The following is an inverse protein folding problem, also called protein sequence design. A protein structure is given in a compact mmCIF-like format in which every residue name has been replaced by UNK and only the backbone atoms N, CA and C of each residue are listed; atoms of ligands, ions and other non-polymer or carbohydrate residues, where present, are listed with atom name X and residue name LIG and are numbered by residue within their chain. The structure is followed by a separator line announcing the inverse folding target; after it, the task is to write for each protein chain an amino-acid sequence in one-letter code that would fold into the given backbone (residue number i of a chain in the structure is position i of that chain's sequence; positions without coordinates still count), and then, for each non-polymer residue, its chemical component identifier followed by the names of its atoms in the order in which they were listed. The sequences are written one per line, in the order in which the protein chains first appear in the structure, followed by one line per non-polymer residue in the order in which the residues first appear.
data_IF_055803671973
#
_entry.id   IF_055803671973
#
_cell.length_a   1.000
_cell.length_b   1.000
_cell.length_c   1.000
_cell.angle_alpha   90.00
_cell.angle_beta   90.00
_cell.angle_gamma   90.00
#
_symmetry.space_group_name_H-M   'P 1'
#
loop_
_entity.id
_entity.type
_entity.pdbx_description
1 polymer ?
#
# COMPACT_ATOMS: atom_id res chain seq x y z
N UNK A 1 -14.56 5.73 -28.85
CA UNK A 1 -13.12 5.03 -28.89
C UNK A 1 -13.30 3.46 -28.95
N UNK A 2 -12.28 2.87 -29.62
CA UNK A 2 -12.50 1.35 -29.57
C UNK A 2 -11.36 0.82 -29.51
N UNK A 3 -10.99 -0.36 -28.83
CA UNK A 3 -9.54 -1.13 -27.99
C UNK A 3 -9.01 -1.88 -29.78
N UNK A 4 -8.15 -1.51 -30.97
CA UNK A 4 -8.00 -1.88 -32.02
C UNK A 4 -6.40 -2.77 -31.59
N UNK A 5 -7.39 -4.57 -31.64
CA UNK A 5 -5.50 -5.06 -31.93
C UNK A 5 -4.51 -4.91 -32.93
N UNK A 6 -3.33 -4.29 -32.75
CA UNK A 6 -2.49 -3.55 -33.43
C UNK A 6 -1.99 -4.95 -35.12
N UNK A 7 -2.31 -5.93 -34.97
CA UNK A 7 -1.80 -6.95 -35.45
C UNK A 7 -2.65 -7.10 -36.70
N UNK A 8 -3.60 -7.80 -36.39
CA UNK A 8 -4.95 -7.84 -37.96
C UNK A 8 -6.14 -6.95 -37.19
N UNK A 9 -6.21 -5.99 -36.84
CA UNK A 9 -7.39 -5.17 -36.55
C UNK A 9 -8.32 -5.28 -36.22
N UNK A 10 -8.61 -6.61 -35.12
CA UNK A 10 -9.66 -6.89 -34.37
C UNK A 10 -10.03 -5.91 -33.59
N UNK A 11 -11.43 -5.45 -33.79
CA UNK A 11 -11.11 -4.06 -33.06
C UNK A 11 -12.55 -4.54 -31.52
N UNK A 12 -12.59 -3.90 -30.74
CA UNK A 12 -13.37 -3.75 -29.51
C UNK A 12 -13.72 -3.06 -29.09
N UNK A 13 -15.22 -3.10 -29.09
CA UNK A 13 -15.65 -1.78 -27.43
C UNK A 13 -15.27 -1.77 -25.97
N UNK A 14 -15.13 -0.67 -25.71
CA UNK A 14 -14.37 -0.43 -24.53
C UNK A 14 -15.41 -1.72 -23.66
N UNK A 15 -15.93 -2.18 -23.57
CA UNK A 15 -16.75 -3.34 -23.06
C UNK A 15 -15.68 -5.00 -23.01
N UNK A 16 -15.66 -4.95 -24.18
CA UNK A 16 -14.48 -6.03 -24.46
C UNK A 16 -15.56 -6.80 -25.16
N UNK A 17 -16.45 -6.32 -25.81
CA UNK A 17 -17.22 -7.46 -26.90
C UNK A 17 -16.62 -7.08 -28.46
N UNK A 18 -16.42 -7.99 -29.03
CA UNK A 18 -15.96 -7.30 -30.64
C UNK A 18 -16.86 -6.73 -31.27
N UNK A 19 -16.35 -5.50 -31.95
CA UNK A 19 -16.96 -4.93 -32.88
C UNK A 19 -16.95 -5.00 -34.21
N UNK A 20 -15.75 -5.74 -34.57
CA UNK A 20 -15.13 -6.08 -36.08
C UNK A 20 -13.79 -7.04 -35.90
N UNK A 21 -13.79 -8.17 -36.76
CA UNK A 21 -13.41 -9.29 -37.05
C UNK A 21 -13.23 -8.94 -38.66
N UNK A 22 -11.99 -8.93 -39.35
CA UNK A 22 -12.26 -8.92 -40.82
C UNK A 22 -11.86 -9.65 -41.25
N UNK A 23 -12.49 -10.63 -42.58
CA UNK A 23 -11.86 -12.04 -43.18
C UNK A 23 -12.22 -13.13 -42.25
N UNK A 24 -13.32 -13.50 -41.53
CA UNK A 24 -13.57 -14.79 -40.72
C UNK A 24 -15.00 -15.17 -41.70
N UNK A 25 -14.99 -16.57 -41.36
CA UNK A 25 -15.97 -17.49 -42.37
C UNK A 25 -16.92 -16.49 -41.93
N UNK A 26 -18.55 -17.19 -42.79
CA UNK A 26 -19.77 -16.96 -42.10
C UNK A 26 -20.27 -17.00 -40.82
N UNK A 27 -19.95 -18.52 -40.29
CA UNK A 27 -20.14 -19.17 -39.23
C UNK A 27 -19.27 -18.09 -38.09
N UNK A 28 -18.85 -17.61 -37.96
CA UNK A 28 -17.79 -16.86 -37.01
C UNK A 28 -18.82 -16.02 -36.23
N UNK A 29 -18.57 -16.97 -34.68
CA UNK A 29 -19.62 -16.47 -33.75
C UNK A 29 -18.74 -15.38 -33.19
N UNK A 30 -19.18 -14.19 -33.17
CA UNK A 30 -18.43 -12.74 -32.47
C UNK A 30 -18.51 -12.89 -31.14
N UNK A 31 -19.53 -13.26 -30.29
CA UNK A 31 -19.96 -13.42 -28.99
C UNK A 31 -18.87 -14.55 -28.27
N UNK A 32 -18.23 -15.18 -28.88
CA UNK A 32 -17.39 -16.09 -28.35
C UNK A 32 -15.94 -15.91 -28.06
N UNK A 33 -15.70 -14.74 -28.82
CA UNK A 33 -13.96 -14.03 -28.93
C UNK A 33 -13.94 -12.88 -28.17
N UNK A 34 -15.16 -12.46 -26.70
CA UNK A 34 -14.72 -11.02 -26.61
C UNK A 34 -13.55 -11.40 -25.45
N UNK A 35 -12.98 -9.95 -25.45
CA UNK A 35 -12.06 -9.89 -24.37
C UNK A 35 -12.26 -9.96 -22.95
N UNK A 36 -11.36 -11.26 -22.30
CA UNK A 36 -11.62 -11.64 -20.97
C UNK A 36 -12.30 -10.37 -19.71
N UNK A 37 -13.15 -10.86 -19.44
CA UNK A 37 -13.38 -10.24 -18.03
C UNK A 37 -12.57 -10.32 -17.32
N UNK A 38 -12.57 -9.36 -16.15
CA UNK A 38 -12.30 -9.12 -15.16
C UNK A 38 -13.31 -8.84 -13.85
N UNK A 39 -12.98 -8.98 -12.48
CA UNK A 39 -14.24 -8.53 -11.48
C UNK A 39 -13.51 -6.95 -11.34
N UNK A 40 -13.87 -5.92 -11.35
CA UNK A 40 -13.85 -4.69 -11.04
C UNK A 40 -14.60 -3.48 -10.01
N UNK A 41 -14.06 -3.10 -8.80
CA UNK A 41 -14.54 -2.45 -7.72
C UNK A 41 -14.18 -0.46 -7.73
N UNK A 42 -14.40 0.00 -7.61
CA UNK A 42 -13.86 1.58 -7.68
C UNK A 42 -14.36 2.15 -6.08
N UNK A 43 -13.61 2.08 -5.02
CA UNK A 43 -13.86 2.47 -3.58
C UNK A 43 -13.35 4.00 -3.54
N UNK A 44 -13.00 4.96 -3.32
CA UNK A 44 -12.80 6.48 -3.03
C UNK A 44 -11.61 6.87 -4.11
N UNK A 45 -11.82 6.32 -5.63
CA UNK A 45 -11.11 6.47 -6.51
C UNK A 45 -10.31 5.34 -6.78
N UNK A 46 -10.26 4.95 -5.99
CA UNK A 46 -9.14 3.52 -5.66
C UNK A 46 -9.96 2.58 -6.43
N UNK A 47 -9.18 1.88 -7.85
CA UNK A 47 -9.38 0.84 -8.51
C UNK A 47 -8.76 -0.85 -8.16
N UNK A 48 -9.70 -1.60 -7.47
CA UNK A 48 -9.39 -3.09 -7.20
C UNK A 48 -9.75 -4.05 -8.63
N UNK A 49 -9.36 -4.82 -8.40
CA UNK A 49 -9.18 -5.82 -9.68
C UNK A 49 -8.86 -7.40 -8.49
N UNK A 50 -10.13 -7.85 -9.30
CA UNK A 50 -10.01 -9.66 -8.91
C UNK A 50 -10.00 -10.70 -10.29
N UNK A 51 -8.99 -11.49 -10.56
CA UNK A 51 -8.98 -12.37 -11.68
C UNK A 51 -9.51 -13.74 -11.20
N UNK A 52 -10.04 -13.85 -10.88
CA UNK A 52 -10.73 -15.10 -9.62
C UNK A 52 -12.70 -15.12 -10.63
N UNK A 53 -13.21 -16.05 -11.25
CA UNK A 53 -14.12 -16.32 -11.51
C UNK A 53 -14.90 -16.07 -10.44
N UNK A 54 -15.41 -16.30 -9.28
CA UNK A 54 -15.77 -16.47 -8.13
C UNK A 54 -15.45 -15.22 -7.29
N UNK A 55 -15.40 -13.83 -7.39
CA UNK A 55 -14.57 -13.04 -6.49
C UNK A 55 -15.19 -12.93 -4.98
N UNK A 56 -14.66 -12.75 -4.14
CA UNK A 56 -15.25 -12.45 -2.97
C UNK A 56 -16.10 -11.50 -2.97
N UNK A 57 -16.66 -11.03 -1.72
CA UNK A 57 -17.37 -9.88 -1.61
C UNK A 57 -16.61 -8.77 -1.29
N UNK A 58 -16.72 -7.67 -1.96
CA UNK A 58 -16.49 -6.21 -1.69
C UNK A 58 -16.31 -5.64 -0.63
N UNK A 59 -17.44 -5.78 -0.21
CA UNK A 59 -17.90 -5.13 0.88
C UNK A 59 -17.78 -5.47 2.13
N UNK A 60 -17.57 -6.91 2.24
CA UNK A 60 -16.76 -7.73 3.18
C UNK A 60 -15.62 -7.23 3.18
N UNK A 61 -14.82 -7.54 2.25
CA UNK A 61 -13.65 -7.30 2.34
C UNK A 61 -13.19 -5.27 2.17
N UNK A 62 -13.39 -4.35 2.06
CA UNK A 62 -13.32 -3.24 2.47
C UNK A 62 -13.92 -2.75 3.84
N UNK A 63 -14.84 -3.36 4.57
CA UNK A 63 -15.64 -3.07 5.48
C UNK A 63 -14.84 -2.60 6.65
N UNK A 64 -13.55 -3.25 7.39
CA UNK A 64 -13.00 -2.69 7.95
C UNK A 64 -12.17 -1.58 8.17
N UNK A 65 -11.81 -1.39 7.33
CA UNK A 65 -10.59 -0.65 6.23
C UNK A 65 -11.24 0.55 6.11
N UNK A 66 -13.01 0.62 5.43
CA UNK A 66 -13.55 1.97 4.41
C UNK A 66 -13.26 3.08 5.02
N UNK A 67 -13.47 3.50 6.66
CA UNK A 67 -13.35 4.53 7.51
C UNK A 67 -12.24 5.07 7.32
N UNK A 68 -11.00 4.52 7.36
CA UNK A 68 -9.90 5.16 7.24
C UNK A 68 -9.69 5.95 5.92
N UNK A 69 -10.31 4.89 4.68
CA UNK A 69 -9.77 5.31 3.75
C UNK A 69 -11.11 6.65 3.28
N UNK A 70 -12.00 6.59 3.81
CA UNK A 70 -13.12 7.66 3.38
C UNK A 70 -13.22 9.19 3.95
N UNK A 71 -12.34 8.72 5.14
CA UNK A 71 -11.69 9.65 6.26
C UNK A 71 -11.25 10.86 5.20
N UNK A 72 -9.84 10.22 4.26
CA UNK A 72 -8.84 10.92 3.74
C UNK A 72 -9.78 11.35 2.32
N UNK A 73 -10.97 11.17 2.00
CA UNK A 73 -11.61 11.71 0.80
C UNK A 73 -10.69 11.36 -0.85
N UNK A 74 -9.97 9.96 -0.81
CA UNK A 74 -9.07 9.89 -1.85
C UNK A 74 -10.33 10.30 -3.23
N UNK A 75 -10.99 9.72 -3.02
CA UNK A 75 -11.89 9.67 -4.32
C UNK A 75 -12.06 11.52 -5.06
N UNK A 76 -11.43 12.83 -4.21
CA UNK A 76 -11.23 14.01 -4.14
C UNK A 76 -9.59 14.22 -4.52
N UNK A 77 -9.09 13.23 -4.65
CA UNK A 77 -7.39 13.33 -5.03
C UNK A 77 -7.24 13.09 -6.69
N UNK A 78 -6.25 13.70 -7.12
CA UNK A 78 -5.16 13.17 -8.00
C UNK A 78 -3.73 13.07 -8.02
N UNK A 79 -3.42 12.10 -9.20
CA UNK A 79 -1.82 11.85 -8.75
C UNK A 79 -1.01 12.77 -9.18
N UNK A 80 -0.44 13.10 -7.94
CA UNK A 80 1.15 13.99 -8.35
C UNK A 80 2.40 13.56 -9.04
N UNK A 81 2.01 12.32 -8.56
CA UNK A 81 3.51 11.57 -9.08
C UNK A 81 3.17 10.29 -8.57
N UNK A 82 4.03 9.56 -9.82
CA UNK A 82 4.38 7.78 -9.60
C UNK A 82 5.46 7.39 -10.32
N UNK A 83 6.12 6.83 -9.58
CA UNK A 83 7.21 6.01 -10.11
C UNK A 83 7.14 4.44 -9.30
N UNK A 84 7.82 3.69 -10.62
CA UNK A 84 8.55 2.31 -10.09
C UNK A 84 9.58 1.94 -9.97
N UNK A 85 10.14 1.22 -8.88
CA UNK A 85 10.81 0.99 -8.65
C UNK A 85 11.38 -0.86 -8.42
N UNK A 86 12.03 -0.80 -9.91
CA UNK A 86 12.35 -2.75 -10.39
C UNK A 86 13.56 -2.96 -9.12
N UNK A 87 12.55 -4.14 -8.76
CA UNK A 87 13.45 -4.54 -7.44
C UNK A 87 13.98 -6.08 -7.60
N UNK A 88 15.57 -6.75 -7.97
CA UNK A 88 15.52 -8.03 -8.17
C UNK A 88 15.63 -9.00 -6.73
N UNK A 89 14.65 -9.04 -6.60
CA UNK A 89 14.40 -9.60 -5.17
C UNK A 89 12.48 -10.86 -5.38
N UNK A 90 12.58 -11.83 -5.22
CA UNK A 90 11.47 -12.64 -5.11
C UNK A 90 10.10 -11.68 -4.13
N UNK A 91 9.07 -11.32 -4.58
CA UNK A 91 8.03 -10.83 -4.14
C UNK A 91 8.08 -11.06 -2.63
N UNK A 92 7.80 -12.52 -2.04
CA UNK A 92 8.31 -12.53 -0.54
C UNK A 92 9.00 -11.88 0.13
N UNK A 93 10.16 -11.65 -0.42
CA UNK A 93 11.54 -11.17 0.18
C UNK A 93 11.05 -9.54 0.69
N UNK A 94 10.17 -9.37 -0.82
CA UNK A 94 9.95 -7.50 -0.74
C UNK A 94 8.75 -7.08 0.54
N UNK A 95 8.12 -8.46 0.78
CA UNK A 95 6.74 -8.07 1.51
C UNK A 95 7.75 -8.43 2.90
N UNK A 96 8.59 -9.13 3.04
CA UNK A 96 9.29 -9.52 4.20
C UNK A 96 9.64 -8.24 4.50
N UNK A 97 10.21 -7.50 3.85
CA UNK A 97 10.50 -6.19 4.14
C UNK A 97 10.33 -5.11 4.56
N UNK A 98 9.08 -5.45 4.07
CA UNK A 98 7.81 -4.14 4.17
C UNK A 98 7.28 -4.11 5.20
N UNK A 99 6.70 -5.53 6.12
CA UNK A 99 5.94 -5.92 7.11
C UNK A 99 6.71 -5.95 8.56
N UNK A 100 7.90 -5.22 8.54
CA UNK A 100 8.71 -5.04 10.05
C UNK A 100 9.53 -3.63 9.92
N UNK A 101 10.10 -3.11 10.82
CA UNK A 101 10.63 -1.89 10.89
C UNK A 101 12.07 -2.40 11.76
N UNK A 102 12.27 -3.50 11.70
CA UNK A 102 13.47 -4.25 12.81
C UNK A 102 14.95 -3.40 12.22
N UNK A 103 14.95 -3.14 10.50
CA UNK A 103 15.83 -2.75 10.25
C UNK A 103 16.15 -0.94 10.19
N UNK A 104 14.80 -0.18 10.40
CA UNK A 104 14.60 0.95 9.94
C UNK A 104 15.49 1.61 10.70
N UNK A 105 15.67 1.86 12.19
CA UNK A 105 16.69 2.99 12.50
C UNK A 105 18.35 2.69 12.02
N UNK A 106 18.73 1.16 11.77
CA UNK A 106 20.26 1.30 11.26
C UNK A 106 19.95 2.19 9.50
N UNK A 107 18.79 1.85 9.04
CA UNK A 107 18.78 1.90 7.40
C UNK A 107 18.25 3.63 6.81
N UNK A 108 17.05 3.78 7.69
CA UNK A 108 16.61 4.67 6.95
C UNK A 108 16.40 6.09 7.86
N UNK A 109 17.60 6.75 8.61
CA UNK A 109 17.22 7.78 8.90
C UNK A 109 16.00 8.80 8.30
N UNK A 110 15.89 9.23 6.99
CA UNK A 110 14.15 9.97 6.53
C UNK A 110 13.25 9.50 7.79
N UNK A 111 12.88 8.35 7.94
CA UNK A 111 11.78 7.61 8.12
C UNK A 111 11.43 7.94 9.65
N UNK A 112 12.94 8.03 10.18
CA UNK A 112 12.96 7.73 11.57
C UNK A 112 13.08 9.27 12.05
N UNK A 113 13.72 10.30 11.41
CA UNK A 113 13.41 11.67 11.54
C UNK A 113 11.94 12.02 11.25
N UNK A 114 10.82 11.44 11.09
CA UNK A 114 9.33 12.09 10.73
C UNK A 114 8.47 10.80 11.86
N UNK A 115 9.04 10.20 12.11
CA UNK A 115 8.16 8.86 12.92
C UNK A 115 9.21 8.72 14.69
N UNK A 116 7.96 8.63 15.20
CA UNK A 116 8.41 8.51 16.35
C UNK A 116 9.42 7.33 16.93
N UNK A 117 10.37 7.00 17.67
CA UNK A 117 10.89 5.92 18.10
C UNK A 117 10.23 4.82 18.71
N UNK A 118 9.65 4.79 19.45
CA UNK A 118 8.37 4.17 20.09
C UNK A 118 7.16 3.34 19.04
N UNK A 119 7.13 4.91 18.28
CA UNK A 119 6.63 3.93 17.10
C UNK A 119 6.76 2.88 16.39
N UNK A 120 8.08 3.16 15.67
CA UNK A 120 8.91 2.65 14.97
C UNK A 120 9.20 1.12 15.44
N UNK A 121 9.47 1.01 17.03
CA UNK A 121 9.42 -0.23 17.58
C UNK A 121 8.13 -1.06 17.85
N UNK A 122 7.09 -0.49 17.81
CA UNK A 122 5.71 -1.30 18.17
C UNK A 122 4.64 -1.61 17.53
N UNK A 123 4.86 -0.42 16.13
CA UNK A 123 4.02 -0.10 15.01
C UNK A 123 4.74 0.33 14.05
N UNK A 124 5.98 0.04 13.41
CA UNK A 124 6.53 0.50 12.37
C UNK A 124 6.59 0.17 10.93
N UNK A 125 5.30 -1.15 11.04
CA UNK A 125 4.83 -1.57 9.98
C UNK A 125 3.26 -2.18 9.94
N UNK A 126 3.01 -1.26 11.11
CA UNK A 126 1.42 -1.37 11.10
C UNK A 126 1.57 -1.72 12.81
N UNK A 127 -0.02 -1.55 13.32
CA UNK A 127 -0.27 -1.88 14.79
C UNK A 127 0.19 -3.56 15.48
N UNK A 128 0.89 -3.67 16.18
CA UNK A 128 1.00 -4.61 16.72
C UNK A 128 2.54 -5.35 16.07
N UNK A 129 3.29 -4.94 15.11
CA UNK A 129 3.47 -5.65 14.27
C UNK A 129 5.23 -5.27 14.92
N UNK A 130 5.46 -5.00 15.89
CA UNK A 130 6.65 -5.62 16.73
C UNK A 130 6.19 -5.75 18.41
N UNK A 131 7.07 -5.85 19.11
CA UNK A 131 7.34 -5.40 20.95
C UNK A 131 6.37 -4.44 21.10
N UNK A 132 5.06 -4.66 22.34
CA UNK A 132 4.45 -3.64 23.18
C UNK A 132 5.55 -2.62 23.68
N UNK A 133 5.14 -1.47 23.38
CA UNK A 133 5.35 0.14 24.42
C UNK A 133 4.55 0.72 24.54
N UNK A 134 5.03 0.59 26.57
CA UNK A 134 3.92 1.41 27.33
C UNK A 134 3.78 3.07 26.98
N UNK A 135 4.90 3.55 26.63
CA UNK A 135 5.40 4.74 26.13
C UNK A 135 4.52 5.39 25.06
N UNK A 136 4.32 4.65 23.92
CA UNK A 136 3.60 4.71 22.39
C UNK A 136 2.18 4.59 22.87
N UNK A 137 2.09 3.61 23.85
CA UNK A 137 0.63 3.62 23.73
C UNK A 137 -0.03 4.87 24.61
N UNK A 138 1.06 5.62 25.58
CA UNK A 138 0.29 6.46 26.58
C UNK A 138 0.37 7.87 25.52
N UNK A 139 0.95 8.01 24.55
CA UNK A 139 1.34 9.03 23.59
C UNK A 139 0.42 8.75 22.86
N UNK A 140 0.02 7.68 22.07
CA UNK A 140 -1.31 7.49 21.59
C UNK A 140 -2.54 7.46 22.22
N UNK A 141 -3.12 7.12 23.48
CA UNK A 141 -4.26 7.59 24.22
C UNK A 141 -4.09 8.95 24.14
N UNK A 142 -3.48 9.54 24.92
CA UNK A 142 -3.53 11.69 24.82
C UNK A 142 -3.83 12.14 23.46
N UNK A 143 -3.14 11.36 22.47
CA UNK A 143 -2.88 11.95 20.97
C UNK A 143 -4.63 11.66 20.60
N UNK A 144 -5.38 10.71 20.63
CA UNK A 144 -6.32 10.25 20.55
C UNK A 144 -7.75 10.75 21.11
N UNK A 145 -7.26 11.40 22.17
CA UNK A 145 -8.51 12.36 23.61
C UNK A 145 -8.18 13.65 22.57
N UNK A 146 -6.80 14.16 22.00
CA UNK A 146 -7.66 15.38 21.74
C UNK A 146 -7.99 15.12 20.28
N UNK A 147 -7.49 14.63 19.76
CA UNK A 147 -8.53 14.16 18.15
C UNK A 147 -9.47 14.23 17.88
N UNK A 148 -9.65 13.05 18.62
CA UNK A 148 -11.09 12.84 18.96
C UNK A 148 -12.44 13.87 19.44
N UNK A 149 -11.43 15.08 20.40
CA UNK A 149 -12.19 15.79 20.42
C UNK A 149 -12.69 16.90 19.25
N UNK A 150 -11.67 17.03 18.15
CA UNK A 150 -11.85 17.93 16.92
C UNK A 150 -13.21 17.14 15.61
N UNK A 151 -13.43 15.69 16.30
CA UNK A 151 -14.17 15.57 16.08
C UNK A 151 -13.36 14.09 14.71
N UNK A 152 -12.58 13.86 14.44
CA UNK A 152 -10.96 13.36 13.59
C UNK A 152 -11.47 12.08 14.08
N UNK A 153 -11.12 11.41 13.16
CA UNK A 153 -10.95 9.89 12.84
C UNK A 153 -9.53 9.40 13.85
N UNK A 154 -10.23 8.25 14.90
CA UNK A 154 -8.81 7.35 15.36
C UNK A 154 -9.19 6.04 15.59
N UNK A 155 -8.07 5.26 16.02
CA UNK A 155 -8.29 3.81 16.31
C UNK A 155 -7.59 3.22 15.35
N UNK A 156 -7.55 1.52 15.66
CA UNK A 156 -6.83 0.61 14.95
C UNK A 156 -7.82 -0.27 14.65
N UNK A 157 -7.35 -1.01 13.68
CA UNK A 157 -7.95 -2.51 12.80
C UNK A 157 -6.52 -3.26 12.29
N UNK A 158 -6.65 -4.48 13.16
CA UNK A 158 -5.77 -5.55 12.11
C UNK A 158 -6.63 -6.70 12.48
N UNK A 159 -6.48 -7.67 11.38
CA UNK A 159 -7.29 -9.22 11.27
C UNK A 159 -6.28 -10.15 11.71
N UNK A 160 -6.94 -10.13 13.37
CA UNK A 160 -6.44 -11.10 14.21
C UNK A 160 -6.39 -12.37 14.04
N UNK A 161 -7.43 -13.16 13.50
CA UNK A 161 -7.64 -14.38 12.87
C UNK A 161 -7.35 -14.41 11.37
N UNK A 162 -6.54 -16.07 11.58
CA UNK A 162 -6.22 -16.10 10.16
C UNK A 162 -7.38 -15.79 9.02
N UNK A 163 -7.62 -14.96 7.62
CA UNK A 163 -8.54 -14.86 6.86
C UNK A 163 -8.23 -14.87 5.59
N UNK A 164 -8.76 -14.36 4.44
CA UNK A 164 -8.56 -14.58 3.16
C UNK A 164 -7.38 -13.17 2.63
N UNK A 165 -7.71 -12.55 3.48
CA UNK A 165 -7.38 -10.42 3.25
C UNK A 165 -6.11 -10.55 3.88
N UNK A 166 -5.83 -10.31 5.20
CA UNK A 166 -4.91 -9.64 5.80
C UNK A 166 -4.81 -8.75 5.68
N UNK A 167 -6.09 -7.56 6.55
CA UNK A 167 -6.32 -6.29 6.87
C UNK A 167 -5.92 -5.28 7.84
N UNK A 168 -4.89 -4.74 7.61
CA UNK A 168 -4.62 -3.30 8.66
C UNK A 168 -5.07 -2.42 8.10
N UNK A 169 -5.86 -1.64 9.65
CA UNK A 169 -5.80 0.13 9.46
C UNK A 169 -5.49 0.52 10.81
N UNK A 170 -4.68 1.66 10.77
CA UNK A 170 -4.15 2.48 11.93
C UNK A 170 -4.19 3.94 12.52
N UNK A 171 -4.45 4.86 12.46
CA UNK A 171 -4.36 6.12 12.66
C UNK A 171 -3.32 6.63 13.98
N UNK A 172 -1.98 6.84 13.79
CA UNK A 172 -1.43 6.99 14.97
C UNK A 172 -0.25 8.46 14.83
N UNK A 173 -0.09 9.42 15.76
CA UNK A 173 0.77 10.57 15.62
C UNK A 173 1.52 10.57 15.12
N UNK A 174 2.69 11.26 13.90
CA UNK A 174 4.03 11.33 13.83
C UNK A 174 4.74 11.99 14.95
N UNK A 175 5.94 12.07 15.30
CA UNK A 175 6.87 12.12 16.16
C UNK A 175 6.57 13.67 16.45
N UNK A 176 6.67 14.38 17.45
CA UNK A 176 6.48 15.71 18.44
C UNK A 176 6.74 16.74 16.98
N UNK A 177 5.90 18.08 16.63
CA UNK A 177 6.67 18.93 15.74
C UNK A 177 6.64 18.33 14.44
N UNK A 178 6.42 17.02 13.92
CA UNK A 178 6.02 16.59 13.11
C UNK A 178 4.68 16.51 12.50
N UNK A 179 4.39 16.68 10.54
CA UNK A 179 2.92 17.02 10.80
C UNK A 179 2.52 16.17 8.84
N UNK A 180 3.67 15.77 8.57
CA UNK A 180 3.78 15.01 6.99
C UNK A 180 5.14 14.45 6.95
N UNK A 181 5.21 13.49 6.03
CA UNK A 181 6.01 12.68 5.42
C UNK A 181 7.08 12.99 5.01
N UNK A 182 7.87 14.55 4.87
CA UNK A 182 8.71 15.52 4.25
C UNK A 182 10.14 15.65 5.05
N UNK A 183 10.91 15.82 4.64
CA UNK A 183 12.46 16.62 5.13
C UNK A 183 12.22 17.28 6.46
N UNK A 184 11.54 18.16 6.61
CA UNK A 184 11.53 19.10 7.28
C UNK A 184 9.83 18.51 8.41
N UNK A 185 9.15 17.46 7.98
CA UNK A 185 8.27 17.09 8.22
C UNK A 185 7.13 18.42 8.21
N UNK A 186 6.82 19.13 8.05
CA UNK A 186 5.84 20.55 7.78
C UNK A 186 5.16 20.23 6.56
N UNK A 187 3.71 20.60 6.60
CA UNK A 187 3.11 20.42 5.14
C UNK A 187 3.57 21.02 4.08
N UNK A 188 3.36 20.28 3.30
CA UNK A 188 3.57 21.02 1.76
C UNK A 188 2.68 20.83 0.62
N UNK A 189 1.32 20.67 1.25
CA UNK A 189 0.32 20.52 0.20
C UNK A 189 -0.94 20.91 0.78
N UNK A 190 -2.09 20.87 0.76
CA UNK A 190 -3.43 21.84 1.23
C UNK A 190 -3.88 20.22 1.72
N UNK A 191 -4.81 20.59 3.23
CA UNK A 191 -5.10 19.74 3.52
C UNK A 191 -6.35 18.78 2.40
N UNK A 192 -6.30 17.43 2.63
CA UNK A 192 -7.23 16.51 1.97
C UNK A 192 -8.01 16.31 2.98
N UNK A 193 -9.05 15.45 2.73
CA UNK A 193 -10.45 14.53 3.23
C UNK A 193 -10.67 15.71 4.22
N UNK A 194 -10.74 15.16 5.24
CA UNK A 194 -12.19 15.89 6.28
C UNK A 194 -11.74 16.64 7.46
N UNK A 195 -10.15 17.03 7.10
CA UNK A 195 -9.23 17.77 7.94
C UNK A 195 -9.36 18.83 8.13
N UNK A 196 -9.75 20.05 9.13
CA UNK A 196 -9.30 21.09 9.03
C UNK A 196 -8.71 21.88 9.39
N UNK A 197 -7.33 21.31 10.24
CA UNK A 197 -6.40 21.58 10.47
C UNK A 197 -5.35 20.50 10.53
N UNK A 198 -3.59 20.40 10.75
CA UNK A 198 -2.84 19.59 10.71
C UNK A 198 -2.70 18.97 12.28
N UNK A 199 -3.52 17.84 12.89
CA UNK A 199 -3.29 17.08 13.85
C UNK A 199 -2.22 16.03 14.38
N UNK A 200 -0.95 16.08 13.34
CA UNK A 200 -0.16 15.43 13.28
C UNK A 200 -0.23 13.42 13.12
N UNK A 201 -1.41 13.36 12.37
CA UNK A 201 -1.96 11.84 12.33
C UNK A 201 -1.60 11.66 10.81
N UNK A 202 -1.15 10.48 10.98
CA UNK A 202 -0.51 9.49 9.95
C UNK A 202 -1.63 7.97 10.14
N UNK A 203 -2.34 7.66 8.95
CA UNK A 203 -2.76 6.58 8.74
C UNK A 203 -2.44 5.63 7.97
N UNK A 204 -2.41 4.68 8.22
CA UNK A 204 -1.89 3.03 7.15
C UNK A 204 -2.85 2.53 7.17
N UNK A 205 -3.20 1.94 5.72
CA UNK A 205 -3.95 0.98 5.36
C UNK A 205 -3.79 0.19 4.42
N UNK A 206 -3.46 -1.31 5.14
CA UNK A 206 -3.15 -2.31 4.25
C UNK A 206 -4.58 -3.27 3.98
N UNK A 207 -4.85 -3.56 2.61
CA UNK A 207 -5.93 -3.58 2.20
C UNK A 207 -5.68 -5.08 2.36
N UNK A 208 -4.51 -5.58 1.41
CA UNK A 208 -3.68 -6.70 1.14
C UNK A 208 -2.15 -7.14 1.94
N UNK A 209 -1.49 -7.77 1.62
CA UNK A 209 -0.14 -8.03 2.11
C UNK A 209 0.87 -6.81 0.71
N UNK A 210 -0.66 -6.97 -0.62
CA UNK A 210 0.43 -6.27 -1.64
C UNK A 210 0.60 -4.91 -1.98
N UNK A 211 -0.45 -4.39 -1.14
CA UNK A 211 -0.90 -3.20 -1.45
C UNK A 211 -1.30 -2.07 0.10
N UNK A 212 -0.23 -1.06 0.22
CA UNK A 212 -0.33 0.04 1.51
C UNK A 212 -1.02 1.45 1.21
N UNK A 213 -1.76 1.71 1.45
CA UNK A 213 -1.91 3.82 1.57
C UNK A 213 -1.07 4.31 3.30
N UNK A 214 -0.56 4.94 3.19
CA UNK A 214 0.48 5.94 3.99
C UNK A 214 -0.21 7.26 3.73
N UNK A 215 -0.94 7.98 4.48
CA UNK A 215 -2.12 9.02 4.50
C UNK A 215 -1.61 10.04 5.46
N UNK A 216 -1.22 11.45 5.59
CA UNK A 216 -1.44 12.04 5.91
C UNK A 216 -2.02 13.32 5.89
N UNK A 217 -2.38 14.19 6.74
CA UNK A 217 -3.38 15.27 6.12
C UNK A 217 -3.61 16.22 5.29
N UNK A 218 -2.07 16.34 4.25
CA UNK A 218 -2.39 16.81 3.04
C UNK A 218 -1.65 16.42 1.80
N UNK A 219 -1.02 14.59 2.04
CA UNK A 219 -1.04 13.87 1.05
C UNK A 219 -1.03 12.82 1.33
N UNK A 220 -1.16 11.33 0.19
CA UNK A 220 -1.08 10.35 0.62
C UNK A 220 -0.33 9.37 -0.65
N UNK A 221 0.64 7.92 -0.31
CA UNK A 221 1.27 7.90 -0.54
C UNK A 221 0.95 6.44 -0.85
N UNK A 222 0.46 5.63 -1.84
CA UNK A 222 0.29 4.38 -2.48
C UNK A 222 1.33 3.69 -2.87
N UNK A 223 1.29 2.24 -2.35
CA UNK A 223 2.18 1.19 -2.30
C UNK A 223 1.93 -0.22 -3.08
N UNK A 224 2.34 -0.60 -4.27
CA UNK A 224 1.77 -1.81 -4.87
C UNK A 224 3.18 -2.65 -5.05
N UNK A 225 2.91 -3.57 -4.64
CA UNK A 225 3.81 -5.09 -5.10
C UNK A 225 3.20 -5.87 -5.56
N UNK A 226 4.10 -5.85 -7.19
CA UNK A 226 3.92 -6.59 -8.51
C UNK A 226 4.81 -7.70 -8.59
N UNK A 227 4.70 -8.72 -8.55
CA UNK A 227 5.22 -9.87 -9.06
C UNK A 227 5.96 -9.88 -9.95
N UNK A 228 6.61 -9.97 -10.84
CA UNK A 228 7.30 -10.36 -12.14
C UNK A 228 7.59 -11.31 -12.23
N UNK A 229 8.32 -12.23 -11.74
CA UNK A 229 8.84 -13.54 -12.11
C UNK A 229 9.55 -13.96 -10.50
N UNK A 230 10.26 -15.01 -10.08
CA UNK A 230 10.67 -15.45 -9.11
C UNK A 230 11.55 -14.98 -8.18
N UNK A 231 12.71 -13.90 -9.08
CA UNK A 231 13.61 -12.93 -8.57
C UNK A 231 13.48 -11.05 -9.07
N UNK A 232 12.44 -11.26 -9.51
CA UNK A 232 12.09 -9.45 -9.67
C UNK A 232 10.64 -9.62 -9.10
N UNK A 233 10.77 -8.06 -8.42
CA UNK A 233 9.79 -7.61 -8.16
C UNK A 233 9.31 -6.33 -8.35
N UNK A 234 8.11 -5.67 -8.99
CA UNK A 234 8.32 -3.77 -9.20
C UNK A 234 7.48 -3.68 -8.02
N UNK A 235 8.12 -2.51 -7.13
CA UNK A 235 7.16 -2.04 -6.43
C UNK A 235 6.96 -0.73 -6.72
N UNK A 236 5.84 -0.42 -6.72
CA UNK A 236 5.23 0.84 -7.12
C UNK A 236 4.94 1.83 -6.33
N UNK A 237 4.72 3.03 -6.11
CA UNK A 237 4.56 4.42 -5.95
C UNK A 237 4.25 4.97 -6.17
N UNK A 238 2.57 5.79 -5.72
CA UNK A 238 1.78 7.02 -6.04
C UNK A 238 1.79 7.93 -4.67
N UNK A 239 2.51 9.12 -5.18
CA UNK A 239 1.44 10.04 -4.30
C UNK A 239 0.27 11.15 -5.11
N UNK A 240 -0.32 11.03 -4.00
CA UNK A 240 -1.41 11.37 -4.12
C UNK A 240 -1.71 12.87 -3.34
N UNK A 241 -2.58 14.32 -4.45
CA UNK A 241 -2.75 15.40 -3.65
C UNK A 241 -4.07 15.78 -3.82
N UNK A 242 -4.95 16.36 -3.51
CA UNK A 242 -6.05 17.28 -3.72
C UNK A 242 -6.15 17.64 -4.96
N UNK A 243 -7.27 16.98 -5.86
CA UNK A 243 -7.68 17.20 -7.65
C UNK A 243 -7.24 18.92 -7.53
N UNK A 244 -7.65 19.67 -6.87
CA UNK A 244 -7.76 21.25 -7.20
C UNK A 244 -5.79 21.99 -6.63
N UNK A 245 -5.01 20.81 -6.25
CA UNK A 245 -3.73 21.17 -6.23
C UNK A 245 -3.04 21.66 -7.34
N UNK A 246 -2.22 22.20 -7.31
CA UNK A 246 -1.34 22.74 -8.19
C UNK A 246 0.21 22.85 -8.16
N UNK A 247 1.07 21.63 -8.90
CA UNK A 247 2.50 22.11 -8.56
C UNK A 247 2.85 23.23 -8.78
N UNK A 248 3.92 23.62 -7.84
CA UNK A 248 5.00 24.62 -7.73
C UNK A 248 4.17 25.98 -7.27
N UNK A 249 2.94 25.43 -6.85
CA UNK A 249 2.44 26.71 -5.71
C UNK A 249 1.52 26.19 -4.32
N UNK A 250 1.03 25.18 -4.53
CA UNK A 250 0.50 24.12 -3.43
C UNK A 250 1.46 23.42 -3.34
N UNK A 251 1.89 22.56 -4.03
CA UNK A 251 2.86 21.75 -3.51
C UNK A 251 4.22 21.29 -4.41
N UNK A 252 5.33 20.77 -3.52
CA UNK A 252 6.62 20.50 -4.67
C UNK A 252 6.66 18.87 -4.07
N UNK A 253 6.41 18.62 -5.55
CA UNK A 253 7.04 17.35 -5.95
C UNK A 253 8.15 16.81 -5.31
N UNK A 254 9.50 17.24 -5.47
CA UNK A 254 10.86 16.93 -4.50
C UNK A 254 10.93 16.50 -3.00
N UNK A 255 9.74 17.70 -2.37
CA UNK A 255 9.59 17.70 -1.13
C UNK A 255 8.80 16.29 -0.77
N UNK A 256 7.45 16.10 -1.54
CA UNK A 256 6.88 15.27 -1.46
C UNK A 256 7.54 13.83 -1.33
N UNK A 257 7.78 13.79 -2.44
CA UNK A 257 8.66 11.92 -2.53
C UNK A 257 9.84 11.90 -2.11
N UNK A 258 10.53 12.90 -1.61
CA UNK A 258 11.62 12.74 -0.80
C UNK A 258 11.88 11.74 0.18
N UNK A 259 11.21 11.48 1.55
CA UNK A 259 11.18 10.09 2.35
C UNK A 259 11.04 9.07 1.76
N UNK A 260 10.02 8.76 1.14
CA UNK A 260 9.53 7.32 0.62
C UNK A 260 10.61 7.13 -0.81
N UNK A 261 11.33 7.89 -1.57
CA UNK A 261 12.27 7.40 -2.64
C UNK A 261 13.24 7.07 -1.87
N UNK A 262 13.61 8.03 -0.59
CA UNK A 262 15.17 7.46 -0.16
C UNK A 262 15.11 6.38 0.16
N UNK A 263 13.77 5.81 1.27
CA UNK A 263 13.37 4.54 1.82
C UNK A 263 13.04 3.41 0.99
N UNK A 264 12.25 3.96 -0.03
CA UNK A 264 12.35 2.79 -1.13
C UNK A 264 13.58 2.08 -1.73
N UNK A 265 14.76 3.48 -2.07
CA UNK A 265 16.01 2.84 -2.75
C UNK A 265 17.08 2.08 -1.69
N UNK A 266 16.88 2.62 -0.36
CA UNK A 266 17.59 1.45 0.91
C UNK A 266 16.40 0.04 0.91
N UNK A 267 15.82 -0.25 0.79
CA UNK A 267 14.91 -0.87 0.77
C UNK A 267 15.28 -1.93 -0.16
N UNK A 268 15.42 -1.76 -1.50
CA UNK A 268 15.56 -2.14 -2.79
C UNK A 268 17.33 -2.77 -2.50
N UNK A 269 17.82 -1.94 -2.15
CA UNK A 269 19.42 -2.76 -1.40
C UNK A 269 19.40 -3.76 -1.22
N UNK A 270 18.76 -3.61 0.18
CA UNK A 270 18.45 -4.75 1.63
C UNK A 270 18.18 -5.82 0.41
N UNK A 271 16.87 -6.08 0.17
CA UNK A 271 15.70 -6.77 -0.52
C UNK A 271 17.22 -7.49 -1.47
N UNK A 272 17.55 -6.85 -2.07
CA UNK A 272 18.50 -7.35 -3.26
C UNK A 272 19.82 -8.18 -3.01
N UNK A 273 20.11 -7.77 -2.30
CA UNK A 273 21.15 -8.16 -1.14
C UNK A 273 21.01 -9.57 -0.41
N UNK A 274 19.80 -9.88 0.50
CA UNK A 274 19.21 -10.54 1.01
C UNK A 274 18.65 -11.66 -0.39
N UNK A 275 18.27 -10.79 -1.41
CA UNK A 275 17.78 -12.62 -2.59
C UNK A 275 19.32 -13.42 -2.50
N UNK A 276 20.68 -12.34 -3.27
CA UNK A 276 21.76 -13.14 -3.61
C UNK A 276 22.00 -13.95 -1.80
N UNK A 277 21.83 -13.51 -0.91
CA UNK A 277 21.98 -14.47 0.40
C UNK A 277 21.45 -15.67 0.34
N UNK A 278 20.38 -15.66 -0.17
CA UNK A 278 18.97 -16.95 0.14
C UNK A 278 19.57 -17.40 -1.10
N UNK A 279 19.77 -17.30 -2.12
CA UNK A 279 20.38 -18.09 -3.30
C UNK A 279 20.93 -18.62 -3.28
N UNK A 280 22.28 -19.11 -2.38
CA UNK A 280 23.27 -19.40 -1.72
C UNK A 280 22.67 -20.94 -1.27
N UNK A 281 23.64 -22.25 -2.24
CA UNK A 281 23.61 -23.26 -1.36
C UNK A 281 23.72 -24.04 -0.04
N UNK A 282 23.97 -22.61 0.99
CA UNK A 282 24.53 -22.77 1.97
C UNK A 282 23.02 -22.21 2.90
N UNK A 283 22.15 -21.05 2.14
CA UNK A 283 21.13 -20.98 2.97
C UNK A 283 20.53 -21.68 3.95
N UNK A 284 20.38 -21.24 5.24
CA UNK A 284 19.18 -21.68 6.17
C UNK A 284 18.41 -20.46 6.29
N UNK A 285 17.16 -20.90 6.63
CA UNK A 285 16.12 -19.85 7.90
C UNK A 285 16.97 -19.76 9.08
N UNK A 286 16.67 -18.33 9.97
CA UNK A 286 17.05 -17.84 10.93
C UNK A 286 16.16 -17.74 11.40
N UNK A 287 15.85 -17.39 12.76
CA UNK A 287 14.52 -17.08 14.12
C UNK A 287 14.21 -15.77 13.75
N UNK A 288 13.38 -15.63 14.11
CA UNK A 288 12.45 -14.41 13.88
C UNK A 288 12.80 -13.80 15.24
N UNK A 289 12.83 -12.04 15.18
CA UNK A 289 12.96 -10.88 16.24
C UNK A 289 11.68 -10.82 16.80
N UNK A 290 11.53 -10.46 18.10
CA UNK A 290 10.29 -9.70 18.32
C UNK A 290 10.12 -8.64 18.05
N UNK A 291 10.69 -8.04 17.10
CA UNK A 291 10.17 -6.56 16.14
C UNK A 291 9.51 -7.33 14.82
N UNK A 292 9.25 -8.65 14.55
CA UNK A 292 9.40 -9.52 12.94
C UNK A 292 7.75 -9.87 13.07
N UNK A 293 7.31 -9.66 14.01
CA UNK A 293 5.56 -9.98 14.34
C UNK A 293 5.14 -9.84 13.68
N UNK A 294 5.12 -8.73 12.39
CA UNK A 294 4.11 -8.57 11.24
C UNK A 294 4.49 -9.57 10.04
N UNK A 295 6.26 -9.93 9.86
CA UNK A 295 6.48 -10.88 9.30
C UNK A 295 6.10 -12.62 9.34
N UNK A 296 5.97 -12.61 11.01
CA UNK A 296 5.50 -14.11 11.35
C UNK A 296 4.16 -14.16 10.86
N UNK A 297 3.21 -13.15 11.10
CA UNK A 297 1.84 -13.14 10.37
C UNK A 297 1.37 -13.03 9.04
N UNK A 298 2.65 -12.37 8.14
CA UNK A 298 2.19 -12.73 6.77
C UNK A 298 3.06 -14.02 6.67
N UNK A 299 3.79 -14.36 7.12
CA UNK A 299 3.82 -15.84 6.85
C UNK A 299 3.62 -16.75 7.11
N UNK A 300 2.56 -16.77 8.11
CA UNK A 300 1.97 -17.70 8.37
C UNK A 300 0.11 -17.62 7.61
N UNK A 301 -0.15 -16.50 7.81
CA UNK A 301 -0.95 -15.78 6.31
C UNK A 301 -1.00 -17.12 4.85
N UNK A 302 0.03 -16.37 4.66
CA UNK A 302 0.30 -16.98 3.15
C UNK A 302 0.47 -18.23 2.70
N UNK A 303 1.35 -19.52 4.06
CA UNK A 303 1.00 -20.50 3.63
C UNK A 303 -0.16 -21.27 3.87
N UNK A 304 -0.92 -20.92 4.87
CA UNK A 304 -1.94 -21.18 4.86
C UNK A 304 -3.24 -20.90 3.54
N UNK A 305 -3.06 -19.95 3.10
CA UNK A 305 -3.50 -19.46 1.86
C UNK A 305 -3.06 -20.40 0.64
N UNK A 306 -1.82 -20.65 0.21
CA UNK A 306 -1.00 -21.61 -0.25
C UNK A 306 -1.83 -22.87 -0.54
N UNK A 307 -1.74 -23.40 1.21
CA UNK A 307 -2.21 -24.87 0.81
C UNK A 307 -3.92 -25.22 1.14
N UNK A 308 -4.91 -24.05 1.32
CA UNK A 308 -5.68 -23.84 0.79
C UNK A 308 -6.22 -24.09 -0.36
N UNK A 309 -5.68 -22.93 -1.67
CA UNK A 309 -5.26 -23.32 -2.80
C UNK A 309 -4.73 -24.56 -3.60
N UNK A 310 -3.74 -24.93 -2.75
CA UNK A 310 -3.44 -26.44 -3.63
C UNK A 310 -4.72 -27.69 -3.03
N UNK A 311 -5.24 -27.66 -2.56
CA UNK A 311 -6.36 -28.65 -1.48
C UNK A 311 -7.66 -28.88 -2.32
#
# INVERSE_FOLDING_TARGET
KLLTCPYHAWSYNLDGSIKSARLMNNDFNKDEWSLHKCNLKIFEGLIFINLSETPYDFEEFIEPTRKYIEFHELGKAKIAYRKIYPTSGNWKLTLDNFHECYHCQPSHPEYCSVHDPEYILAYGAGSGTGPSSEKFNKLLDEWNKKVSSLGYLTGEYADKELNKYSRSAERTPLKEGKFTETKLGKPIAKLMGKFKEYDRGYTSVGTSPFNSLAMCNDFATLFTFIPKSTLQTDVELMWLVHEDAEEGKDYNIDEMIWMWDETTKADKKIIENNQKGVLSGKYKPGPLSQMEKGLESFKTWYLKQLNISLN
#
